data_IF_004278990178
#
_entry.id   IF_004278990178
#
_cell.length_a   1.000
_cell.length_b   1.000
_cell.length_c   1.000
_cell.angle_alpha   90.00
_cell.angle_beta   90.00
_cell.angle_gamma   90.00
#
_symmetry.space_group_name_H-M   'P 1'
#
loop_
_entity.id
_entity.type
_entity.pdbx_description
1 polymer ?
#
# COMPACT_ATOMS: atom_id res chain seq x y z
N UNK A 1 -10.69 -28.36 38.76
CA UNK A 1 -10.89 -27.76 37.67
C UNK A 1 -12.18 -27.35 37.54
N UNK A 2 -12.82 -25.75 38.33
CA UNK A 2 -14.08 -25.87 38.16
C UNK A 2 -14.39 -25.00 36.60
N UNK A 3 -15.39 -25.07 36.27
CA UNK A 3 -15.42 -24.62 35.11
C UNK A 3 -16.88 -23.67 35.71
N UNK A 4 -16.85 -22.00 35.59
CA UNK A 4 -17.84 -21.39 36.26
C UNK A 4 -18.46 -20.82 34.73
N UNK A 5 -19.47 -21.11 34.21
CA UNK A 5 -19.95 -20.11 32.67
C UNK A 5 -20.80 -18.41 33.54
N UNK A 6 -20.12 -17.66 33.39
CA UNK A 6 -20.25 -16.18 33.53
C UNK A 6 -21.04 -15.84 32.74
N UNK A 7 -22.60 -15.51 33.24
CA UNK A 7 -23.73 -14.82 32.52
C UNK A 7 -23.03 -13.49 32.03
N UNK A 8 -23.07 -13.53 30.39
CA UNK A 8 -23.16 -12.28 29.83
C UNK A 8 -21.75 -12.64 28.43
N UNK A 9 -21.54 -13.66 28.36
CA UNK A 9 -20.69 -13.63 26.92
C UNK A 9 -21.55 -14.61 25.73
N UNK A 10 -21.84 -14.21 24.71
CA UNK A 10 -22.31 -14.78 23.74
C UNK A 10 -22.12 -16.33 23.79
N UNK A 11 -23.08 -17.72 23.17
CA UNK A 11 -23.20 -18.36 24.04
C UNK A 11 -21.58 -19.35 22.65
N UNK A 12 -20.47 -18.49 22.33
CA UNK A 12 -19.23 -18.41 21.71
C UNK A 12 -18.82 -20.04 22.03
N UNK A 13 -18.24 -20.72 21.65
CA UNK A 13 -17.69 -21.54 21.43
C UNK A 13 -15.69 -21.13 22.09
N UNK A 14 -15.76 -21.25 23.47
CA UNK A 14 -14.42 -20.90 24.28
C UNK A 14 -13.39 -21.65 24.03
N UNK A 15 -12.37 -21.25 23.42
CA UNK A 15 -11.24 -22.54 22.72
C UNK A 15 -10.61 -22.54 23.97
N UNK A 16 -10.00 -21.80 24.58
CA UNK A 16 -8.53 -21.49 25.09
C UNK A 16 -8.91 -20.29 26.58
N UNK A 17 -8.84 -20.50 28.00
CA UNK A 17 -8.37 -19.23 28.51
C UNK A 17 -6.82 -19.33 29.19
N UNK A 18 -6.03 -18.24 29.69
CA UNK A 18 -4.95 -18.31 30.16
C UNK A 18 -5.38 -17.30 31.33
N UNK A 19 -4.71 -17.80 32.61
CA UNK A 19 -4.72 -16.90 34.05
C UNK A 19 -3.37 -16.85 34.43
N UNK A 20 -2.80 -15.43 34.48
CA UNK A 20 -1.30 -15.22 34.82
C UNK A 20 -1.49 -13.66 35.56
N UNK A 21 -1.08 -13.64 36.99
CA UNK A 21 -0.96 -12.46 38.17
C UNK A 21 -2.50 -11.97 38.00
N UNK A 22 -3.15 -12.35 37.97
CA UNK A 22 -4.96 -11.81 38.10
C UNK A 22 -5.33 -10.89 36.79
N UNK A 23 -4.80 -11.86 35.72
CA UNK A 23 -5.42 -11.55 34.85
C UNK A 23 -5.85 -12.25 33.52
N UNK A 24 -7.01 -12.59 32.97
CA UNK A 24 -7.51 -13.74 31.99
C UNK A 24 -7.23 -12.89 30.52
N UNK A 25 -6.92 -14.38 29.50
CA UNK A 25 -7.54 -13.99 28.21
C UNK A 25 -7.84 -14.71 28.31
N UNK A 26 -9.18 -14.35 26.57
CA UNK A 26 -9.91 -15.79 26.80
C UNK A 26 -10.14 -15.14 25.33
N UNK A 27 -9.96 -16.03 24.38
CA UNK A 27 -9.99 -16.80 22.86
C UNK A 27 -11.57 -17.57 22.56
N UNK A 28 -11.80 -17.15 22.29
CA UNK A 28 -13.59 -17.83 21.42
C UNK A 28 -13.63 -17.55 19.92
N UNK A 29 -14.52 -18.22 19.20
CA UNK A 29 -14.88 -18.09 18.13
C UNK A 29 -16.17 -17.66 17.90
N UNK A 30 -16.90 -16.21 17.08
CA UNK A 30 -17.71 -16.31 17.25
C UNK A 30 -18.41 -16.84 15.85
N UNK A 31 -18.13 -17.06 14.72
CA UNK A 31 -18.64 -17.63 13.64
C UNK A 31 -17.73 -18.12 12.74
N UNK A 32 -18.45 -19.53 12.24
CA UNK A 32 -17.26 -20.30 10.90
C UNK A 32 -18.23 -20.49 9.62
N UNK A 33 -17.42 -19.44 8.34
CA UNK A 33 -17.85 -19.31 7.07
C UNK A 33 -16.91 -20.75 6.04
N UNK A 34 -17.36 -21.30 5.42
CA UNK A 34 -16.75 -22.13 4.77
C UNK A 34 -15.59 -22.45 4.75
N UNK A 35 -15.64 -23.21 6.09
CA UNK A 35 -13.66 -23.57 7.22
C UNK A 35 -13.07 -22.78 7.80
N UNK A 36 -13.41 -21.61 7.43
CA UNK A 36 -12.83 -20.45 8.35
C UNK A 36 -13.42 -20.20 9.57
N UNK A 37 -12.45 -19.73 10.47
CA UNK A 37 -12.98 -19.15 11.60
C UNK A 37 -12.74 -18.06 12.23
N UNK A 38 -13.62 -17.14 12.39
CA UNK A 38 -13.16 -15.98 12.82
C UNK A 38 -12.74 -16.21 14.46
N UNK A 39 -11.08 -15.67 15.16
CA UNK A 39 -10.79 -15.74 16.40
C UNK A 39 -10.74 -14.60 17.08
N UNK A 40 -11.56 -14.41 18.16
CA UNK A 40 -11.63 -13.17 18.77
C UNK A 40 -10.61 -13.06 20.28
N UNK A 41 -10.29 -12.10 20.49
CA UNK A 41 -9.41 -12.39 21.78
C UNK A 41 -9.82 -11.29 22.75
N UNK A 42 -9.80 -11.48 24.51
CA UNK A 42 -10.23 -10.59 25.07
C UNK A 42 -9.69 -10.35 26.06
N UNK A 43 -9.10 -9.77 26.64
CA UNK A 43 -8.25 -9.36 27.51
C UNK A 43 -8.67 -8.79 29.03
N UNK A 44 -8.95 -9.56 30.40
CA UNK A 44 -9.92 -9.08 31.35
C UNK A 44 -8.48 -9.27 32.64
N UNK A 45 -8.31 -8.34 33.40
CA UNK A 45 -8.00 -8.02 34.45
C UNK A 45 -8.98 -7.77 35.32
N UNK A 46 -8.09 -8.07 36.97
CA UNK A 46 -9.30 -7.52 38.29
C UNK A 46 -10.24 -6.76 38.20
N UNK A 47 -9.63 -5.53 37.95
CA UNK A 47 -10.65 -4.35 37.75
C UNK A 47 -10.57 -3.36 36.00
N UNK A 48 -10.40 -4.24 35.14
CA UNK A 48 -10.44 -3.72 33.66
C UNK A 48 -10.87 -4.62 32.77
N UNK A 49 -11.56 -4.17 31.92
CA UNK A 49 -11.74 -4.89 30.82
C UNK A 49 -11.17 -4.44 29.34
N UNK A 50 -10.75 -5.03 28.69
CA UNK A 50 -10.66 -4.43 27.18
C UNK A 50 -11.63 -4.89 26.58
N UNK A 51 -12.22 -4.31 25.52
CA UNK A 51 -13.32 -4.67 24.50
C UNK A 51 -12.28 -5.89 23.53
N UNK A 52 -13.03 -6.76 22.97
CA UNK A 52 -13.05 -7.91 22.46
C UNK A 52 -12.59 -7.17 21.15
N UNK A 53 -11.25 -7.74 20.41
CA UNK A 53 -10.76 -7.37 19.20
C UNK A 53 -10.50 -8.92 18.58
N UNK A 54 -10.19 -8.52 16.79
CA UNK A 54 -10.49 -9.66 16.12
C UNK A 54 -8.96 -10.11 15.97
N UNK A 55 -8.21 -11.57 16.68
CA UNK A 55 -7.16 -12.08 16.38
C UNK A 55 -6.54 -12.30 15.24
N UNK A 56 -7.57 -12.90 14.55
CA UNK A 56 -7.06 -13.52 13.09
C UNK A 56 -8.61 -14.10 12.28
N UNK A 57 -8.54 -14.94 11.08
CA UNK A 57 -9.15 -15.65 10.60
C UNK A 57 -8.20 -16.90 10.54
N UNK A 58 -8.51 -17.96 10.99
CA UNK A 58 -8.05 -19.05 10.94
C UNK A 58 -8.68 -20.48 10.52
N UNK A 59 -8.19 -21.19 9.59
CA UNK A 59 -9.11 -22.50 9.15
C UNK A 59 -9.25 -23.42 10.46
N UNK A 60 -10.46 -24.01 10.06
CA UNK A 60 -10.57 -25.03 11.41
C UNK A 60 -9.87 -26.16 11.36
N UNK A 61 -9.47 -26.87 12.73
CA UNK A 61 -8.52 -27.69 12.96
C UNK A 61 -8.60 -29.06 11.80
N UNK A 62 -9.45 -29.55 11.31
CA UNK A 62 -9.86 -30.21 10.03
C UNK A 62 -10.51 -29.72 8.84
N UNK A 63 -9.23 -28.54 8.39
CA UNK A 63 -10.07 -27.53 7.24
C UNK A 63 -8.91 -28.44 5.94
N UNK A 64 -9.62 -29.05 5.20
CA UNK A 64 -8.67 -29.80 4.22
C UNK A 64 -8.44 -28.64 3.13
N UNK A 65 -7.62 -28.56 3.01
CA UNK A 65 -6.88 -27.29 1.98
C UNK A 65 -6.28 -28.36 1.14
N UNK A 66 -6.38 -29.29 0.98
CA UNK A 66 -6.36 -30.43 -0.46
C UNK A 66 -7.41 -30.39 -1.55
N UNK A 67 -8.78 -29.94 -0.96
CA UNK A 67 -9.79 -30.00 -1.84
C UNK A 67 -9.71 -28.34 -2.46
N UNK A 68 -9.02 -27.91 -1.60
CA UNK A 68 -8.51 -26.11 -3.02
C UNK A 68 -7.81 -26.52 -3.93
N UNK A 69 -6.69 -26.86 -3.50
CA UNK A 69 -5.64 -27.74 -4.10
C UNK A 69 -5.74 -28.26 -5.09
N UNK A 70 -6.79 -29.38 -5.07
CA UNK A 70 -7.18 -30.42 -6.20
C UNK A 70 -7.89 -29.56 -7.20
N UNK A 71 -8.45 -28.75 -7.09
CA UNK A 71 -9.29 -28.32 -8.05
C UNK A 71 -8.65 -27.40 -8.96
N UNK A 72 -8.09 -26.15 -8.11
CA UNK A 72 -7.47 -24.98 -9.04
C UNK A 72 -5.68 -25.65 -9.66
N UNK A 73 -5.47 -27.13 -9.50
CA UNK A 73 -3.90 -27.47 -9.23
C UNK A 73 -3.18 -26.50 -8.72
N UNK A 74 -3.89 -25.60 -7.51
CA UNK A 74 -2.56 -24.79 -6.76
C UNK A 74 -1.14 -25.33 -6.58
N UNK A 75 -0.41 -24.03 -7.00
CA UNK A 75 1.58 -24.97 -6.49
C UNK A 75 1.91 -24.98 -5.48
N UNK A 76 1.29 -24.16 -4.54
CA UNK A 76 1.48 -23.69 -2.73
C UNK A 76 1.81 -22.19 -2.95
N UNK A 77 2.31 -21.69 -3.73
CA UNK A 77 3.25 -20.10 -3.73
C UNK A 77 2.66 -19.44 -3.69
N UNK A 78 2.41 -18.01 -2.94
CA UNK A 78 1.98 -17.12 -2.68
C UNK A 78 1.85 -16.19 -3.81
N UNK A 79 0.49 -15.58 -4.01
CA UNK A 79 -0.23 -14.77 -4.85
C UNK A 79 -0.23 -13.23 -4.44
N UNK A 80 -0.37 -12.01 -5.29
CA UNK A 80 -0.53 -10.65 -4.62
C UNK A 80 -1.70 -10.71 -5.07
N UNK A 81 -2.43 -9.72 -4.74
CA UNK A 81 -3.94 -9.47 -4.09
C UNK A 81 -4.03 -8.30 -5.70
N UNK A 82 -5.81 -7.97 -6.14
CA UNK A 82 -5.89 -7.15 -7.15
C UNK A 82 -5.73 -5.70 -6.62
N UNK A 83 -5.37 -5.30 -5.19
CA UNK A 83 -4.98 -4.28 -4.88
C UNK A 83 -3.36 -4.17 -5.07
N UNK A 84 -2.62 -5.27 -5.34
CA UNK A 84 -1.11 -4.89 -5.04
C UNK A 84 -1.19 -5.07 -7.20
N UNK A 85 -1.23 -5.89 -7.64
CA UNK A 85 -1.53 -5.40 -8.82
C UNK A 85 -1.94 -3.84 -9.70
N UNK A 86 -2.81 -2.98 -9.00
CA UNK A 86 -3.67 -2.31 -9.41
C UNK A 86 -2.69 -1.13 -9.22
N UNK A 87 -2.22 -1.01 -8.08
CA UNK A 87 -1.27 -0.06 -7.38
C UNK A 87 -0.16 -0.45 -8.20
N UNK A 88 0.57 -1.54 -8.50
CA UNK A 88 2.02 -1.23 -9.34
C UNK A 88 1.66 -0.74 -10.65
N UNK A 89 0.59 -1.23 -11.78
CA UNK A 89 0.10 -0.75 -12.62
C UNK A 89 -0.24 0.46 -12.66
N UNK A 90 -0.68 1.10 -12.15
CA UNK A 90 -0.87 3.10 -11.87
C UNK A 90 0.79 3.63 -11.49
N UNK A 91 1.27 3.36 -10.40
CA UNK A 91 2.42 4.04 -10.25
C UNK A 91 3.12 3.48 -11.47
N UNK A 92 3.48 2.79 -12.38
CA UNK A 92 4.20 2.11 -13.53
C UNK A 92 3.90 3.32 -14.51
N UNK A 93 2.21 3.12 -14.91
CA UNK A 93 2.04 4.50 -15.93
C UNK A 93 2.41 5.71 -15.48
N UNK A 94 2.01 6.19 -14.19
CA UNK A 94 1.91 7.44 -13.63
C UNK A 94 3.75 8.06 -14.33
N UNK A 95 4.67 7.12 -13.57
CA UNK A 95 5.98 7.45 -14.02
C UNK A 95 6.01 7.73 -15.28
N UNK A 96 5.40 6.51 -16.51
CA UNK A 96 5.86 6.80 -18.10
C UNK A 96 5.20 8.06 -18.68
N UNK A 97 4.02 8.04 -17.78
CA UNK A 97 2.98 9.48 -18.03
C UNK A 97 3.39 10.96 -17.57
N UNK A 98 4.16 10.70 -16.74
CA UNK A 98 5.27 11.61 -16.13
C UNK A 98 6.36 12.64 -17.27
N UNK A 99 7.13 11.10 -17.99
CA UNK A 99 8.13 11.26 -19.10
C UNK A 99 7.60 12.09 -20.65
N UNK A 100 6.95 11.10 -20.32
CA UNK A 100 5.45 11.38 -21.63
C UNK A 100 5.38 13.30 -21.67
N UNK A 101 5.08 13.58 -20.64
CA UNK A 101 4.54 15.01 -20.36
C UNK A 101 5.83 15.78 -20.69
N UNK A 102 7.07 15.65 -20.21
CA UNK A 102 8.31 16.40 -20.03
C UNK A 102 8.32 16.62 -21.36
N UNK A 103 8.43 15.14 -22.23
CA UNK A 103 9.13 15.31 -23.36
C UNK A 103 7.90 16.23 -24.60
N UNK A 104 6.87 16.00 -24.23
CA UNK A 104 5.58 16.47 -25.33
C UNK A 104 5.57 18.03 -25.31
N UNK A 105 6.00 18.92 -24.07
CA UNK A 105 6.10 19.72 -23.01
C UNK A 105 6.97 20.75 -23.92
N UNK A 106 8.14 20.14 -23.80
CA UNK A 106 9.59 20.22 -24.08
C UNK A 106 9.48 20.63 -25.69
N UNK A 107 8.99 19.34 -26.47
CA UNK A 107 8.94 19.47 -28.02
C UNK A 107 8.04 20.44 -28.74
N UNK A 108 6.61 20.99 -27.34
CA UNK A 108 5.43 22.22 -27.89
C UNK A 108 6.27 23.49 -27.88
N UNK A 109 7.04 23.73 -26.45
CA UNK A 109 7.72 25.31 -26.34
C UNK A 109 8.68 25.34 -26.82
N UNK A 110 9.83 24.13 -27.49
CA UNK A 110 11.46 24.67 -28.46
C UNK A 110 11.05 24.00 -29.44
N UNK A 111 9.67 24.43 -30.50
CA UNK A 111 9.42 23.69 -31.77
C UNK A 111 10.61 23.94 -32.41
N UNK A 112 10.98 25.82 -32.74
CA UNK A 112 11.79 26.42 -33.24
C UNK A 112 13.21 25.83 -33.44
N UNK A 113 13.85 25.33 -32.31
CA UNK A 113 15.14 24.92 -32.71
C UNK A 113 15.21 23.55 -32.51
N UNK A 114 13.71 23.10 -32.57
CA UNK A 114 13.73 20.78 -32.25
C UNK A 114 14.50 20.13 -33.75
N UNK A 115 14.78 20.80 -34.57
CA UNK A 115 15.72 20.73 -35.82
C UNK A 115 17.30 20.83 -36.01
N UNK A 116 17.78 21.65 -34.88
CA UNK A 116 18.87 22.26 -34.77
C UNK A 116 18.65 23.78 -34.38
N UNK A 117 19.57 24.73 -33.55
CA UNK A 117 20.03 25.89 -32.99
C UNK A 117 20.51 26.50 -34.67
N UNK A 118 20.33 27.80 -34.84
CA UNK A 118 20.70 28.69 -35.96
C UNK A 118 22.45 29.18 -35.20
N UNK A 119 23.32 28.47 -36.54
CA UNK A 119 24.57 28.64 -36.62
C UNK A 119 25.02 29.75 -36.61
N UNK A 120 24.26 30.73 -36.59
CA UNK A 120 25.04 32.21 -36.15
C UNK A 120 24.62 32.56 -34.70
N UNK A 121 24.86 31.92 -33.60
CA UNK A 121 24.35 32.41 -32.54
C UNK A 121 24.97 32.83 -31.26
N UNK A 122 26.46 33.20 -31.80
CA UNK A 122 28.08 32.93 -31.43
C UNK A 122 27.82 34.24 -30.25
N UNK A 123 27.17 35.30 -31.38
CA UNK A 123 27.25 36.59 -30.02
C UNK A 123 26.03 37.28 -28.92
N UNK A 124 24.86 36.15 -29.30
CA UNK A 124 24.06 35.60 -27.88
C UNK A 124 24.66 35.53 -26.71
N UNK A 125 25.34 34.57 -26.87
CA UNK A 125 25.60 33.64 -25.78
C UNK A 125 27.23 34.01 -24.76
N UNK A 126 27.31 35.44 -25.73
CA UNK A 126 29.07 35.93 -24.76
C UNK A 126 28.81 36.49 -23.46
N UNK A 127 29.70 36.29 -22.50
CA UNK A 127 29.88 36.81 -21.41
C UNK A 127 29.53 38.40 -21.00
N UNK A 128 28.76 38.68 -20.77
CA UNK A 128 28.75 40.37 -20.73
C UNK A 128 28.46 40.90 -21.93
N UNK A 129 27.96 40.34 -23.22
CA UNK A 129 27.63 41.49 -24.08
C UNK A 129 26.83 42.13 -23.98
N UNK A 130 25.04 41.13 -23.31
CA UNK A 130 24.08 42.10 -23.30
C UNK A 130 23.90 42.34 -21.61
N UNK A 131 22.99 43.47 -20.67
CA UNK A 131 22.18 43.37 -20.16
C UNK A 131 21.07 42.17 -19.83
N UNK A 132 20.74 41.56 -20.71
CA UNK A 132 19.42 41.06 -20.14
C UNK A 132 19.73 39.61 -21.48
N UNK A 133 19.72 38.41 -20.97
CA UNK A 133 19.71 36.59 -21.74
C UNK A 133 18.59 36.99 -22.46
N UNK A 134 19.16 36.72 -23.97
CA UNK A 134 18.02 36.36 -24.76
C UNK A 134 17.51 37.51 -25.79
N UNK A 135 17.88 39.02 -25.25
CA UNK A 135 16.97 40.19 -25.58
C UNK A 135 18.44 40.90 -26.27
N UNK A 136 18.45 41.28 -28.01
CA UNK A 136 19.35 41.39 -28.76
C UNK A 136 19.40 42.97 -28.76
N UNK A 137 18.48 43.62 -27.64
CA UNK A 137 18.43 45.20 -27.26
C UNK A 137 19.04 45.28 -26.52
N UNK A 138 19.11 45.07 -25.60
CA UNK A 138 20.21 45.29 -24.53
C UNK A 138 21.65 45.04 -24.32
N UNK A 139 22.07 45.20 -25.83
CA UNK A 139 23.60 45.44 -25.59
C UNK A 139 24.26 46.28 -25.03
N UNK A 140 25.28 45.89 -23.97
CA UNK A 140 25.85 46.86 -23.77
C UNK A 140 26.88 47.70 -24.15
N UNK A 141 26.94 48.79 -23.80
CA UNK A 141 27.74 50.28 -25.26
C UNK A 141 29.31 50.11 -23.87
N UNK A 142 30.47 49.75 -24.36
CA UNK A 142 31.66 50.26 -23.61
C UNK A 142 31.72 51.25 -22.94
N UNK A 143 32.30 51.68 -21.51
CA UNK A 143 32.39 52.74 -21.20
C UNK A 143 33.50 53.70 -20.96
#
# INVERSE_FOLDING_TARGET
>A
MHFEIEHGLPKADLIYHFEASGSFVYFWVQSSLDGLQVVFVRVRSSNHSVDPFILGVFPEPNYDYTKYRATLKSDGVFRSSPRGWFTFGHASFALLFFFGHIWHGARTLFRDVFAGIDPDLDAQVEFGAFQKLGDPTTRRQPV
#
